data_IF_597827315958
#
_entry.id   IF_597827315958
#
_cell.length_a   1.000
_cell.length_b   1.000
_cell.length_c   1.000
_cell.angle_alpha   90.00
_cell.angle_beta   90.00
_cell.angle_gamma   90.00
#
_symmetry.space_group_name_H-M   'P 1'
#
loop_
_entity.id
_entity.type
_entity.pdbx_description
1 polymer ?
#
# COMPACT_ATOMS: atom_id res chain seq x y z
N UNK A 1 24.21 15.38 11.99
CA UNK A 1 24.76 14.07 12.17
C UNK A 1 23.83 13.00 11.37
N UNK A 2 22.72 13.25 11.19
CA UNK A 2 22.06 12.28 9.76
C UNK A 2 22.87 12.31 8.74
N UNK A 3 22.83 13.90 7.73
CA UNK A 3 23.03 13.21 6.39
C UNK A 3 25.18 12.53 6.71
N UNK A 4 25.43 12.42 7.97
CA UNK A 4 27.25 12.33 7.72
C UNK A 4 27.05 10.91 7.66
N UNK A 5 25.83 10.06 8.47
CA UNK A 5 26.08 8.74 8.63
C UNK A 5 24.97 8.15 7.05
N UNK A 6 24.71 9.03 6.07
CA UNK A 6 24.06 8.47 4.66
C UNK A 6 25.01 8.79 3.83
N UNK A 7 26.08 9.39 3.77
CA UNK A 7 27.33 9.49 2.69
C UNK A 7 27.32 8.41 1.88
N UNK A 8 27.74 7.30 2.70
CA UNK A 8 27.83 5.59 1.95
C UNK A 8 26.84 5.57 1.36
N UNK A 9 26.25 5.77 1.22
CA UNK A 9 24.13 5.34 0.67
C UNK A 9 24.56 6.64 -0.58
N UNK A 10 24.97 7.58 -0.15
CA UNK A 10 24.65 8.57 -1.66
C UNK A 10 25.74 8.63 -2.70
N UNK A 11 27.17 7.98 -1.97
CA UNK A 11 28.27 8.14 -2.99
C UNK A 11 27.92 7.13 -4.05
N UNK A 12 27.53 6.14 -3.48
CA UNK A 12 26.62 5.11 -4.69
C UNK A 12 25.87 5.69 -5.86
N UNK A 13 25.23 6.85 -5.81
CA UNK A 13 24.55 6.95 -7.03
C UNK A 13 25.37 7.67 -7.81
N UNK A 14 27.27 8.43 -7.05
CA UNK A 14 27.92 8.78 -8.21
C UNK A 14 28.57 7.70 -8.91
N UNK A 15 28.51 6.50 -8.23
CA UNK A 15 29.36 5.67 -8.83
C UNK A 15 28.75 4.60 -9.91
N UNK A 16 26.74 4.57 -9.64
CA UNK A 16 26.19 3.82 -10.12
C UNK A 16 25.20 4.80 -11.35
N UNK A 17 24.88 5.16 -12.07
CA UNK A 17 24.11 5.99 -12.64
C UNK A 17 22.68 5.20 -13.49
N UNK A 18 22.94 4.39 -13.28
CA UNK A 18 21.50 3.23 -13.56
C UNK A 18 20.46 3.30 -12.49
N UNK A 19 20.86 3.73 -11.56
CA UNK A 19 19.99 4.07 -10.15
C UNK A 19 19.51 5.14 -10.07
N UNK A 20 17.98 5.27 -10.10
CA UNK A 20 17.49 6.16 -9.65
C UNK A 20 17.85 7.22 -8.95
N UNK A 21 18.00 8.69 -8.79
CA UNK A 21 17.96 9.51 -7.45
C UNK A 21 17.23 9.69 -6.57
N UNK A 22 15.98 9.83 -7.44
CA UNK A 22 14.57 10.03 -7.13
C UNK A 22 13.74 8.95 -6.28
N UNK A 23 13.38 8.87 -5.38
CA UNK A 23 12.19 8.41 -4.82
C UNK A 23 10.98 7.90 -4.95
N UNK A 24 10.68 8.49 -6.21
CA UNK A 24 9.39 8.60 -6.76
C UNK A 24 8.62 7.19 -6.54
N UNK A 25 9.49 6.54 -6.97
CA UNK A 25 8.95 4.47 -7.43
C UNK A 25 8.08 4.04 -5.35
N UNK A 26 8.99 4.42 -4.89
CA UNK A 26 8.99 4.20 -3.52
C UNK A 26 7.96 4.81 -2.56
N UNK A 27 7.80 5.83 -3.07
CA UNK A 27 6.54 7.03 -2.63
C UNK A 27 5.31 6.60 -3.22
N UNK A 28 4.89 6.11 -4.80
CA UNK A 28 3.81 5.63 -5.29
C UNK A 28 4.00 4.27 -4.91
N UNK A 29 4.50 3.76 -4.23
CA UNK A 29 4.12 2.43 -3.83
C UNK A 29 3.54 2.73 -2.31
N UNK A 30 4.25 3.53 -1.63
CA UNK A 30 3.59 4.05 -0.13
C UNK A 30 2.55 4.93 0.08
N UNK A 31 1.85 5.41 -1.34
CA UNK A 31 1.01 6.30 -1.23
C UNK A 31 -0.15 5.69 -0.95
N UNK A 32 -0.98 4.52 -1.42
CA UNK A 32 -1.92 3.99 -1.37
C UNK A 32 -2.15 3.25 0.30
N UNK A 33 -1.29 2.73 1.17
CA UNK A 33 -1.00 2.64 2.35
C UNK A 33 -1.09 4.12 2.96
N UNK A 34 -0.40 4.86 2.45
CA UNK A 34 -0.66 6.37 3.69
C UNK A 34 -1.66 6.87 3.08
N UNK A 35 -2.69 6.75 1.91
CA UNK A 35 -3.88 7.18 2.11
C UNK A 35 -4.96 6.54 2.74
N UNK A 36 -5.03 4.97 2.87
CA UNK A 36 -5.78 4.39 3.12
C UNK A 36 -6.03 4.63 4.56
N UNK A 37 -4.89 4.37 5.51
CA UNK A 37 -4.49 4.76 6.82
C UNK A 37 -5.43 6.17 7.35
N UNK A 38 -5.32 7.14 6.55
CA UNK A 38 -6.15 8.57 6.65
C UNK A 38 -7.50 8.40 6.58
N UNK A 39 -7.84 7.38 6.16
CA UNK A 39 -9.22 7.18 5.70
C UNK A 39 -9.71 6.79 6.93
N UNK A 40 -8.83 5.64 7.39
CA UNK A 40 -9.75 4.81 8.67
C UNK A 40 -9.40 5.50 10.07
N UNK A 41 -8.71 7.11 9.74
CA UNK A 41 -9.05 7.84 11.18
C UNK A 41 -10.09 8.80 11.50
N UNK A 42 -10.77 8.61 9.77
CA UNK A 42 -12.31 9.13 9.58
C UNK A 42 -13.57 8.56 9.42
N UNK A 43 -13.40 7.22 9.37
CA UNK A 43 -14.35 6.25 9.25
C UNK A 43 -15.36 6.54 10.51
N UNK A 44 -16.52 6.93 10.99
CA UNK A 44 -17.39 6.63 11.77
C UNK A 44 -18.66 5.87 11.37
N UNK A 45 -17.89 4.57 10.89
CA UNK A 45 -18.96 3.65 10.62
C UNK A 45 -18.77 2.34 12.27
N UNK A 46 -20.26 2.59 12.26
CA UNK A 46 -20.16 2.40 13.84
C UNK A 46 -20.10 1.07 14.50
N UNK A 47 -19.80 0.27 13.11
CA UNK A 47 -19.29 -1.10 13.84
C UNK A 47 -17.59 -1.55 12.80
N UNK A 48 -16.94 -0.30 12.46
CA UNK A 48 -16.30 -0.73 11.62
C UNK A 48 -15.72 -1.49 10.45
N UNK A 49 -16.98 -1.56 9.49
CA UNK A 49 -17.47 -2.34 9.00
C UNK A 49 -17.14 -2.38 7.34
N UNK A 50 -16.51 -0.57 7.31
CA UNK A 50 -16.37 0.41 6.09
C UNK A 50 -14.91 -0.12 5.97
N UNK A 51 -13.72 -0.03 7.03
CA UNK A 51 -12.31 -0.74 7.22
C UNK A 51 -12.04 -2.30 6.61
N UNK A 52 -13.61 -3.30 7.15
CA UNK A 52 -13.03 -4.51 6.50
C UNK A 52 -13.13 -4.51 5.26
N UNK A 53 -14.21 -3.55 4.72
CA UNK A 53 -14.69 -4.03 2.95
C UNK A 53 -13.73 -3.14 2.35
N UNK A 54 -12.85 -2.07 2.85
CA UNK A 54 -11.39 -1.51 1.93
C UNK A 54 -10.57 -2.96 2.06
N UNK A 55 -10.33 -3.46 3.65
CA UNK A 55 -9.14 -4.04 3.48
C UNK A 55 -9.08 -5.27 2.62
N UNK A 56 -10.43 -5.78 2.14
CA UNK A 56 -11.17 -6.67 1.45
C UNK A 56 -10.48 -6.77 0.05
N UNK A 57 -11.24 -5.57 -0.31
CA UNK A 57 -10.80 -4.73 -1.91
C UNK A 57 -9.26 -4.83 -1.84
N UNK A 58 -8.30 -4.07 -1.29
CA UNK A 58 -6.83 -3.99 -1.09
C UNK A 58 -6.41 -5.30 -1.17
N UNK A 59 -6.79 -6.46 -0.32
CA UNK A 59 -6.30 -7.63 -0.87
C UNK A 59 -6.63 -8.64 -1.92
N UNK A 60 -7.47 -8.17 -2.74
CA UNK A 60 -8.03 -9.01 -3.67
C UNK A 60 -7.10 -7.88 -4.90
N UNK A 61 -6.78 -6.84 -4.62
CA UNK A 61 -6.13 -5.88 -5.54
C UNK A 61 -4.99 -6.56 -5.06
N UNK A 62 -4.01 -6.41 -4.61
CA UNK A 62 -2.95 -6.99 -3.64
C UNK A 62 -2.40 -8.92 -4.65
N UNK A 63 -3.36 -9.28 -4.89
CA UNK A 63 -3.42 -10.75 -5.38
C UNK A 63 -3.58 -10.73 -7.09
N UNK A 64 -3.67 -9.35 -7.61
CA UNK A 64 -4.22 -9.18 -9.08
C UNK A 64 -5.98 -9.69 -9.49
N UNK A 65 -6.60 -9.66 -8.62
CA UNK A 65 -7.48 -10.70 -8.52
C UNK A 65 -8.46 -9.20 -8.69
N UNK A 66 -9.65 -9.39 -9.81
CA UNK A 66 -10.98 -8.87 -9.47
C UNK A 66 -11.65 -8.32 -8.24
N UNK A 67 -11.81 -7.30 -7.56
CA UNK A 67 -12.31 -7.08 -6.28
C UNK A 67 -13.47 -7.81 -6.35
N UNK A 68 -14.57 -7.75 -6.76
CA UNK A 68 -16.03 -8.01 -7.58
C UNK A 68 -16.15 -9.49 -7.42
N UNK A 69 -15.81 -10.09 -8.18
CA UNK A 69 -15.27 -11.46 -8.20
C UNK A 69 -14.98 -12.18 -6.84
N UNK A 70 -13.84 -11.58 -6.25
CA UNK A 70 -13.26 -12.30 -5.47
C UNK A 70 -14.42 -12.24 -3.96
N UNK A 71 -14.61 -10.63 -3.75
CA UNK A 71 -16.01 -11.05 -2.75
C UNK A 71 -17.09 -11.38 -2.76
N UNK A 72 -17.77 -11.77 -4.31
CA UNK A 72 -18.62 -13.03 -4.60
C UNK A 72 -18.16 -14.61 -3.77
N UNK A 73 -17.41 -14.68 -4.72
CA UNK A 73 -16.74 -16.39 -4.63
C UNK A 73 -16.46 -16.68 -2.94
N UNK A 74 -16.19 -15.50 -2.19
CA UNK A 74 -15.98 -15.51 -0.68
C UNK A 74 -17.02 -15.56 -0.10
N UNK A 75 -18.05 -15.18 -0.45
CA UNK A 75 -19.41 -15.04 0.31
C UNK A 75 -19.93 -16.29 -0.03
N UNK A 76 -20.06 -16.54 -1.25
CA UNK A 76 -20.50 -18.24 -2.00
C UNK A 76 -19.92 -19.27 -1.47
N UNK A 77 -18.54 -18.86 -1.12
CA UNK A 77 -17.70 -20.19 0.17
C UNK A 77 -18.88 -20.10 1.40
N UNK A 78 -19.03 -19.07 1.99
CA UNK A 78 -19.35 -19.02 3.39
C UNK A 78 -20.78 -19.52 3.03
N UNK A 79 -21.27 -19.66 2.67
CA UNK A 79 -23.05 -19.58 2.59
C UNK A 79 -23.03 -21.27 2.70
N UNK A 80 -22.25 -21.91 2.19
CA UNK A 80 -22.55 -23.42 2.27
C UNK A 80 -21.88 -24.13 3.61
#
# INVERSE_FOLDING_TARGET
>A
MYINNQQSKLTVFVEDGHLQLGNNNAERHIHPIATVRKVWLFTQSEDGTMAIWYSLVETARANGLEPYWYHRNAFEEMSN
#
